data_IF_980911706851
#
_entry.id   IF_980911706851
#
_cell.length_a   1.000
_cell.length_b   1.000
_cell.length_c   1.000
_cell.angle_alpha   90.00
_cell.angle_beta   90.00
_cell.angle_gamma   90.00
#
_symmetry.space_group_name_H-M   'P 1'
#
loop_
_entity.id
_entity.type
_entity.pdbx_description
1 polymer ?
#
# COMPACT_ATOMS: atom_id res chain seq x y z
N UNK A 1 -20.10 1.56 2.59
CA UNK A 1 -18.73 1.09 3.88
C UNK A 1 -19.08 -0.20 3.22
N UNK A 2 -17.80 -0.50 2.13
CA UNK A 2 -17.21 -1.65 1.45
C UNK A 2 -16.35 -2.38 2.58
N UNK A 3 -16.95 -3.39 3.26
CA UNK A 3 -16.11 -4.15 4.05
C UNK A 3 -15.13 -4.85 3.30
N UNK A 4 -13.58 -4.36 3.09
CA UNK A 4 -12.36 -5.05 2.70
C UNK A 4 -12.32 -6.32 3.52
N UNK A 5 -12.68 -7.31 3.04
CA UNK A 5 -11.83 -8.41 3.54
C UNK A 5 -10.55 -9.00 3.00
N UNK A 6 -10.15 -8.96 4.11
CA UNK A 6 -8.24 -9.83 3.27
C UNK A 6 -8.77 -11.23 4.21
N UNK A 7 -8.33 -11.54 2.97
CA UNK A 7 -8.03 -13.43 3.41
C UNK A 7 -6.67 -14.12 3.24
N UNK A 8 -6.19 -14.64 4.36
CA UNK A 8 -4.57 -14.64 4.94
C UNK A 8 -3.99 -16.21 4.62
N UNK A 9 -3.27 -16.61 4.27
CA UNK A 9 -2.89 -18.06 5.00
C UNK A 9 -2.94 -18.53 6.19
N UNK A 10 -2.87 -19.76 6.96
CA UNK A 10 -2.84 -19.64 8.10
C UNK A 10 -1.84 -19.33 8.87
N UNK A 11 -0.58 -19.69 7.89
CA UNK A 11 0.85 -19.30 8.12
C UNK A 11 1.05 -17.59 8.42
N UNK A 12 0.50 -17.08 7.70
CA UNK A 12 0.47 -15.60 7.41
C UNK A 12 -0.76 -15.19 8.74
N UNK A 13 -1.89 -16.07 8.99
CA UNK A 13 -2.68 -15.36 10.00
C UNK A 13 -2.09 -15.01 11.79
N UNK A 14 -1.02 -16.47 11.70
CA UNK A 14 -0.48 -16.65 12.71
C UNK A 14 0.53 -15.80 12.82
N UNK A 15 1.36 -15.38 11.91
CA UNK A 15 2.07 -14.18 12.11
C UNK A 15 1.98 -12.86 12.48
N UNK A 16 0.21 -12.60 11.49
CA UNK A 16 -0.63 -11.62 12.34
C UNK A 16 -1.07 -11.18 13.85
N UNK A 17 -1.53 -12.91 14.03
CA UNK A 17 -2.02 -12.67 15.89
C UNK A 17 -0.67 -12.60 16.11
N UNK A 18 0.62 -12.77 15.88
CA UNK A 18 2.13 -12.65 17.19
C UNK A 18 2.08 -10.43 17.21
N UNK A 19 1.98 -9.74 15.89
CA UNK A 19 1.96 -8.46 15.45
C UNK A 19 0.91 -8.48 16.15
N UNK A 20 -0.17 -8.34 16.59
CA UNK A 20 -1.35 -7.72 17.45
C UNK A 20 -1.15 -8.03 18.88
N UNK A 21 -0.23 -9.20 19.03
CA UNK A 21 -0.21 -9.38 20.73
C UNK A 21 0.68 -8.30 20.88
N UNK A 22 2.35 -8.25 20.18
CA UNK A 22 3.14 -7.09 20.41
C UNK A 22 2.70 -5.81 20.65
N UNK A 23 2.04 -5.42 19.20
CA UNK A 23 1.30 -4.18 19.49
C UNK A 23 -0.13 -4.20 20.82
N UNK A 24 -0.22 -5.00 21.13
CA UNK A 24 -1.42 -5.22 21.99
C UNK A 24 -2.77 -4.32 21.57
N UNK A 25 -3.13 -4.94 20.29
CA UNK A 25 -4.13 -4.15 19.65
C UNK A 25 -4.81 -4.82 18.78
N UNK A 26 -5.98 -4.67 18.12
CA UNK A 26 -6.94 -5.59 17.51
C UNK A 26 -6.10 -5.73 15.90
N UNK A 27 -6.22 -7.09 15.11
CA UNK A 27 -5.96 -7.02 13.82
C UNK A 27 -6.17 -6.37 12.86
N UNK A 28 -7.37 -6.22 12.86
CA UNK A 28 -7.81 -4.87 11.99
C UNK A 28 -7.05 -3.50 12.08
N UNK A 29 -6.59 -3.07 13.27
CA UNK A 29 -5.53 -1.92 13.49
C UNK A 29 -4.45 -2.37 13.92
N UNK A 30 -3.92 -3.16 13.43
CA UNK A 30 -2.59 -3.96 13.29
C UNK A 30 -2.37 -3.97 11.37
N UNK A 31 -3.41 -4.54 10.68
CA UNK A 31 -3.52 -4.53 9.53
C UNK A 31 -3.32 -3.15 9.04
N UNK A 32 -4.14 -2.06 9.53
CA UNK A 32 -3.81 -0.57 9.05
C UNK A 32 -3.04 0.08 9.70
N UNK A 33 -2.44 0.03 10.53
CA UNK A 33 -0.97 0.10 10.97
C UNK A 33 0.18 -0.11 10.11
N UNK A 34 0.19 -1.06 9.21
CA UNK A 34 0.65 -1.63 8.55
C UNK A 34 0.73 -1.13 6.99
N UNK A 35 -0.54 -1.04 6.95
CA UNK A 35 -0.83 -0.40 5.60
C UNK A 35 -0.43 1.01 5.43
N UNK A 36 -0.93 1.76 6.50
CA UNK A 36 -0.50 3.48 7.00
C UNK A 36 1.21 3.93 6.29
N UNK A 37 2.10 2.95 7.00
CA UNK A 37 3.26 2.82 7.25
C UNK A 37 3.90 2.41 5.62
N UNK A 38 3.05 1.39 5.06
CA UNK A 38 3.59 1.22 3.50
C UNK A 38 2.85 2.42 2.51
N UNK A 39 1.72 3.15 2.61
CA UNK A 39 1.55 4.21 2.37
C UNK A 39 2.64 5.30 2.41
N UNK A 40 3.11 5.86 3.33
CA UNK A 40 4.10 6.95 3.64
C UNK A 40 5.31 6.45 3.14
N UNK A 41 5.84 5.71 3.42
CA UNK A 41 6.73 4.98 2.36
C UNK A 41 6.62 4.99 1.21
N UNK A 42 5.66 4.45 0.40
CA UNK A 42 5.47 5.05 -0.75
C UNK A 42 5.26 6.58 -1.43
N UNK A 43 4.58 7.62 -0.31
CA UNK A 43 4.40 8.76 -0.82
C UNK A 43 5.82 10.04 -1.09
N UNK A 44 6.63 8.85 0.60
CA UNK A 44 8.05 9.57 0.40
C UNK A 44 8.50 9.30 -0.67
N UNK A 45 8.64 7.95 -1.73
CA UNK A 45 9.45 7.54 -2.75
C UNK A 45 8.69 8.18 -3.69
N UNK A 46 7.59 8.55 -4.04
CA UNK A 46 6.72 9.28 -4.99
C UNK A 46 7.22 10.87 -4.68
N UNK A 47 7.75 11.36 -3.78
CA UNK A 47 8.56 12.58 -3.57
C UNK A 47 9.69 12.60 -3.69
N UNK A 48 10.47 11.81 -4.29
CA UNK A 48 12.04 11.79 -4.21
C UNK A 48 12.73 11.57 -3.11
N UNK A 49 12.36 11.15 -2.00
CA UNK A 49 12.96 10.35 -0.82
C UNK A 49 13.61 9.14 -1.32
N UNK A 50 14.64 9.16 -0.58
CA UNK A 50 15.42 8.01 -0.64
C UNK A 50 15.19 7.19 0.47
N UNK A 51 15.64 5.72 0.28
CA UNK A 51 15.25 5.14 1.62
C UNK A 51 17.44 4.13 1.36
N UNK A 52 17.90 4.87 2.68
CA UNK A 52 19.09 4.85 3.29
C UNK A 52 19.26 3.87 4.24
N UNK A 53 19.95 2.85 3.81
CA UNK A 53 20.58 1.54 5.23
C UNK A 53 21.94 1.94 5.49
N UNK A 54 22.10 1.96 6.80
CA UNK A 54 23.36 2.09 7.53
C UNK A 54 23.61 0.55 8.01
N UNK A 55 24.64 0.05 7.28
CA UNK A 55 25.43 -1.54 7.90
C UNK A 55 26.17 -1.73 8.46
N UNK A 56 26.57 -2.43 9.47
CA UNK A 56 26.98 -2.74 10.37
C UNK A 56 28.66 -2.28 10.65
N UNK A 57 29.00 -1.94 9.61
CA UNK A 57 30.23 -1.47 9.45
C UNK A 57 30.11 0.05 9.55
N UNK A 58 29.05 0.81 9.09
CA UNK A 58 28.66 2.48 9.40
C UNK A 58 28.65 2.77 7.86
N UNK A 59 28.48 2.17 7.21
CA UNK A 59 28.28 2.55 5.46
C UNK A 59 26.98 2.46 5.14
N UNK A 60 26.49 3.69 4.47
CA UNK A 60 25.24 4.41 4.33
C UNK A 60 25.02 3.56 2.49
N UNK A 61 24.11 2.74 2.60
CA UNK A 61 23.97 2.35 1.30
C UNK A 61 22.34 2.88 0.96
N UNK A 62 22.31 3.23 -0.43
CA UNK A 62 20.74 3.41 -1.27
C UNK A 62 20.01 1.99 -1.52
N UNK A 63 19.38 1.69 -0.86
CA UNK A 63 18.02 0.51 -1.49
C UNK A 63 17.89 0.99 -2.27
N UNK A 64 17.85 0.34 -3.56
CA UNK A 64 16.59 0.03 -4.59
C UNK A 64 15.82 -1.33 -4.19
N UNK A 65 14.69 -1.17 -3.93
CA UNK A 65 13.00 -2.25 -4.02
C UNK A 65 12.88 -1.90 -5.30
N UNK A 66 13.07 -3.32 -6.31
CA UNK A 66 12.66 -3.45 -7.01
C UNK A 66 10.95 -3.77 -7.20
N UNK A 67 11.03 -4.67 -5.78
CA UNK A 67 9.36 -4.47 -5.97
C UNK A 67 8.51 -3.55 -5.19
N UNK A 68 8.99 -2.79 -4.75
CA UNK A 68 8.50 -1.36 -4.43
C UNK A 68 7.55 -0.53 -5.90
N UNK A 69 9.08 -0.43 -6.85
CA UNK A 69 8.69 0.44 -7.93
C UNK A 69 7.68 -0.68 -8.69
N UNK A 70 7.38 -1.61 -9.08
CA UNK A 70 6.45 -2.74 -9.12
C UNK A 70 5.20 -2.40 -8.97
N UNK A 71 4.93 -2.26 -7.38
CA UNK A 71 3.84 -1.97 -6.91
C UNK A 71 3.61 -0.10 -7.02
N UNK A 72 4.48 0.34 -6.83
CA UNK A 72 4.24 1.88 -7.47
C UNK A 72 3.51 1.85 -9.09
N UNK A 73 4.28 1.02 -9.96
CA UNK A 73 3.68 0.96 -11.29
C UNK A 73 2.14 0.30 -11.15
N UNK A 74 1.89 -0.60 -10.42
CA UNK A 74 0.76 -1.24 -10.54
C UNK A 74 -0.25 0.01 -9.94
N UNK A 75 -0.20 0.69 -8.47
CA UNK A 75 -0.74 1.65 -8.19
C UNK A 75 -1.20 2.89 -9.07
N UNK A 76 -0.04 3.59 -9.96
CA UNK A 76 -0.35 4.46 -10.36
C UNK A 76 -1.11 3.47 -11.85
N UNK A 77 -1.23 2.65 -11.88
CA UNK A 77 -1.85 1.68 -13.18
C UNK A 77 -3.43 1.87 -12.47
N UNK A 78 -3.66 1.92 -11.41
CA UNK A 78 -5.03 1.75 -10.72
C UNK A 78 -5.42 3.01 -11.08
N UNK A 79 -4.77 3.95 -10.28
CA UNK A 79 -5.10 5.48 -10.66
C UNK A 79 -5.53 6.00 -11.51
N UNK A 80 -5.01 5.62 -12.76
CA UNK A 80 -5.37 5.76 -13.91
C UNK A 80 -6.90 5.41 -15.11
N UNK A 81 -6.81 3.80 -14.03
CA UNK A 81 -7.99 3.43 -14.49
C UNK A 81 -9.19 3.36 -13.89
N UNK A 82 -9.20 4.46 -12.63
CA UNK A 82 -9.98 5.14 -11.97
C UNK A 82 -10.64 6.88 -12.48
N UNK A 83 -9.30 7.27 -13.22
CA UNK A 83 -9.63 8.58 -14.06
C UNK A 83 -10.34 8.36 -15.18
N UNK A 84 -10.34 7.03 -15.81
CA UNK A 84 -10.94 6.36 -17.16
C UNK A 84 -12.32 6.01 -17.17
N UNK A 85 -12.87 4.80 -15.57
CA UNK A 85 -13.71 5.35 -14.98
C UNK A 85 -14.56 6.03 -15.14
N UNK A 86 -14.50 7.39 -14.67
CA UNK A 86 -14.76 8.24 -13.94
C UNK A 86 -14.97 9.36 -15.58
N UNK A 87 -13.88 9.44 -16.29
CA UNK A 87 -14.79 9.65 -17.83
C UNK A 87 -15.52 8.79 -18.38
N UNK A 88 -15.45 7.21 -18.56
CA UNK A 88 -16.67 6.84 -18.60
C UNK A 88 -18.12 6.59 -18.61
N UNK A 89 -17.84 6.82 -16.94
CA UNK A 89 -19.38 7.37 -16.73
C UNK A 89 -20.04 8.79 -16.58
N UNK A 90 -19.29 10.00 -16.87
CA UNK A 90 -19.54 11.30 -17.38
C UNK A 90 -20.76 11.41 -18.69
N UNK A 91 -20.84 10.76 -20.05
CA UNK A 91 -21.64 11.13 -20.73
C UNK A 91 -22.74 10.49 -21.15
N UNK A 92 -23.18 9.30 -20.15
CA UNK A 92 -24.47 8.57 -20.30
C UNK A 92 -25.56 9.31 -19.17
N UNK A 93 -25.46 10.38 -18.68
CA UNK A 93 -26.81 11.21 -17.85
C UNK A 93 -26.69 12.57 -18.97
N UNK A 94 -26.91 12.32 -20.49
CA UNK A 94 -27.58 13.55 -21.23
C UNK A 94 -28.05 13.50 -22.03
N UNK A 95 -28.87 11.65 -22.52
CA UNK A 95 -29.70 11.49 -24.10
C UNK A 95 -30.53 10.65 -23.31
N UNK A 96 -31.37 10.66 -22.38
CA UNK A 96 -33.05 10.83 -22.33
C UNK A 96 -33.75 11.81 -21.58
N UNK A 97 -33.85 12.64 -22.88
CA UNK A 97 -34.98 13.12 -23.24
C UNK A 97 -35.96 12.26 -23.83
#
# INVERSE_FOLDING_TARGET
>A
MENIGFEFSSDAAAELDQITERLKSSRGNAINHGLGKLKWIVEELEQGSRILVERKDGEIVEVEFPEIESMLRWAKFWKGVDRLLTFIKRPFMRFFG
#
